data_IF_050983043286
#
_entry.id   IF_050983043286
#
_cell.length_a   1.000
_cell.length_b   1.000
_cell.length_c   1.000
_cell.angle_alpha   90.00
_cell.angle_beta   90.00
_cell.angle_gamma   90.00
#
_symmetry.space_group_name_H-M   'P 1'
#
loop_
_entity.id
_entity.type
_entity.pdbx_description
1 polymer ?
2 non-polymer ?
3 water ?
#
# COMPACT_ATOMS: atom_id res chain seq x y z
N UNK A 4 3.65 -14.63 4.50
CA UNK A 4 3.00 -15.52 3.51
C UNK A 4 2.66 -14.73 2.23
N UNK A 5 3.45 -14.95 1.19
CA UNK A 5 3.29 -14.22 -0.07
C UNK A 5 1.95 -14.50 -0.73
N UNK A 6 1.49 -15.75 -0.67
CA UNK A 6 0.17 -16.11 -1.20
C UNK A 6 -0.94 -15.32 -0.52
N UNK A 7 -0.82 -15.18 0.81
CA UNK A 7 -1.80 -14.45 1.62
C UNK A 7 -1.72 -12.95 1.36
N UNK A 8 -0.50 -12.44 1.18
CA UNK A 8 -0.28 -11.01 0.90
C UNK A 8 -0.79 -10.63 -0.48
N UNK A 9 -0.58 -11.52 -1.46
CA UNK A 9 -1.10 -11.29 -2.81
C UNK A 9 -2.62 -11.24 -2.82
N UNK A 10 -3.25 -12.18 -2.11
CA UNK A 10 -4.70 -12.22 -2.02
C UNK A 10 -5.29 -10.95 -1.39
N UNK A 11 -4.70 -10.50 -0.30
CA UNK A 11 -5.17 -9.30 0.36
C UNK A 11 -4.92 -8.02 -0.46
N UNK A 12 -3.76 -7.96 -1.09
CA UNK A 12 -3.42 -6.83 -1.96
C UNK A 12 -4.39 -6.77 -3.12
N UNK A 13 -4.73 -7.93 -3.66
CA UNK A 13 -5.56 -7.97 -4.85
C UNK A 13 -6.90 -7.34 -4.59
N UNK A 14 -7.43 -7.56 -3.39
CA UNK A 14 -8.77 -7.05 -3.04
C UNK A 14 -8.78 -5.67 -2.39
N UNK A 15 -7.72 -5.28 -1.68
CA UNK A 15 -7.73 -3.99 -0.94
C UNK A 15 -6.94 -2.87 -1.61
N UNK A 16 -6.11 -3.24 -2.58
CA UNK A 16 -5.15 -2.30 -3.16
C UNK A 16 -5.08 -2.25 -4.69
N UNK A 17 -5.32 -3.39 -5.34
CA UNK A 17 -5.00 -3.56 -6.74
C UNK A 17 -5.80 -2.65 -7.70
N UNK A 18 -7.03 -2.31 -7.35
CA UNK A 18 -7.81 -1.45 -8.26
C UNK A 18 -7.12 -0.12 -8.50
N UNK A 19 -6.43 0.40 -7.47
CA UNK A 19 -5.65 1.62 -7.62
C UNK A 19 -4.20 1.36 -8.03
N UNK A 20 -3.58 0.33 -7.49
CA UNK A 20 -2.16 0.05 -7.71
C UNK A 20 -1.99 -1.17 -8.59
N UNK A 21 -2.62 -1.08 -9.77
CA UNK A 21 -2.71 -2.23 -10.64
C UNK A 21 -1.32 -2.68 -11.11
N UNK A 22 -0.98 -3.92 -10.75
CA UNK A 22 0.34 -4.54 -11.01
C UNK A 22 1.50 -3.65 -10.58
N UNK A 23 1.30 -2.94 -9.47
CA UNK A 23 2.30 -2.07 -8.92
C UNK A 23 2.26 -0.61 -9.32
N UNK A 24 1.24 -0.21 -10.10
CA UNK A 24 1.15 1.12 -10.67
C UNK A 24 0.37 2.05 -9.76
N UNK A 25 -0.28 3.03 -10.38
CA UNK A 25 -1.14 3.95 -9.68
C UNK A 25 -2.03 4.60 -10.73
N UNK A 26 -3.29 4.22 -10.72
CA UNK A 26 -4.21 4.69 -11.77
C UNK A 26 -4.72 6.09 -11.55
N UNK A 27 -4.44 6.64 -10.37
CA UNK A 27 -4.97 7.94 -9.95
C UNK A 27 -3.91 9.02 -10.07
N UNK A 28 -2.70 8.72 -9.60
CA UNK A 28 -1.63 9.68 -9.40
C UNK A 28 -0.34 9.19 -10.04
N UNK A 29 -0.04 9.70 -11.23
CA UNK A 29 1.26 9.39 -11.84
C UNK A 29 2.38 9.87 -10.93
N UNK A 30 3.48 9.13 -10.95
CA UNK A 30 4.63 9.40 -10.13
C UNK A 30 4.60 8.74 -8.77
N UNK A 31 3.45 8.20 -8.37
CA UNK A 31 3.35 7.64 -7.06
C UNK A 31 3.02 6.16 -7.12
N UNK A 32 3.72 5.44 -7.99
CA UNK A 32 3.54 4.01 -8.09
C UNK A 32 4.23 3.26 -6.96
N UNK A 33 4.05 1.94 -6.95
CA UNK A 33 4.73 1.07 -6.00
C UNK A 33 6.03 0.50 -6.55
N UNK A 34 6.48 1.01 -7.69
CA UNK A 34 7.80 0.64 -8.23
C UNK A 34 8.91 1.28 -7.40
N UNK A 35 10.03 0.59 -7.30
CA UNK A 35 11.16 1.08 -6.47
C UNK A 35 11.56 2.55 -6.72
N UNK A 36 11.67 2.96 -7.99
CA UNK A 36 12.11 4.32 -8.30
C UNK A 36 11.17 5.36 -7.70
N UNK A 37 9.86 5.12 -7.79
CA UNK A 37 8.89 6.09 -7.28
C UNK A 37 8.85 6.09 -5.75
N UNK A 38 8.88 4.91 -5.18
CA UNK A 38 8.93 4.79 -3.73
C UNK A 38 10.14 5.55 -3.22
N UNK A 39 11.28 5.36 -3.87
CA UNK A 39 12.52 6.01 -3.44
C UNK A 39 12.43 7.52 -3.53
N UNK A 40 11.88 7.99 -4.64
CA UNK A 40 11.79 9.42 -4.87
C UNK A 40 10.84 10.08 -3.88
N UNK A 41 9.82 9.32 -3.43
CA UNK A 41 8.88 9.81 -2.47
C UNK A 41 9.24 9.52 -1.02
N UNK A 42 10.43 8.97 -0.81
CA UNK A 42 10.94 8.76 0.55
C UNK A 42 10.28 7.63 1.32
N UNK A 43 9.77 6.64 0.60
CA UNK A 43 8.95 5.56 1.23
C UNK A 43 9.31 4.14 0.77
N UNK A 44 10.54 3.93 0.32
CA UNK A 44 10.99 2.60 -0.12
C UNK A 44 11.50 1.74 1.04
N UNK A 45 10.74 1.68 2.13
CA UNK A 45 11.01 0.81 3.25
C UNK A 45 9.70 0.24 3.77
N UNK A 46 9.78 -0.96 4.34
CA UNK A 46 8.58 -1.58 4.93
C UNK A 46 7.94 -0.64 5.96
N UNK A 47 8.76 0.05 6.77
CA UNK A 47 8.22 0.89 7.83
C UNK A 47 7.48 2.10 7.27
N UNK A 48 8.00 2.66 6.18
CA UNK A 48 7.36 3.80 5.53
C UNK A 48 6.14 3.39 4.73
N UNK A 49 6.22 2.24 4.09
CA UNK A 49 5.05 1.68 3.37
C UNK A 49 3.93 1.40 4.38
N UNK A 50 4.29 0.82 5.53
CA UNK A 50 3.30 0.54 6.55
C UNK A 50 2.65 1.86 7.02
N UNK A 51 3.46 2.86 7.30
CA UNK A 51 2.94 4.10 7.85
C UNK A 51 1.98 4.77 6.86
N UNK A 52 2.36 4.81 5.59
CA UNK A 52 1.47 5.45 4.61
C UNK A 52 0.17 4.66 4.42
N UNK A 53 0.27 3.35 4.44
CA UNK A 53 -0.94 2.52 4.33
C UNK A 53 -1.86 2.73 5.55
N UNK A 54 -1.24 2.91 6.70
CA UNK A 54 -2.00 3.06 7.93
C UNK A 54 -2.69 4.40 7.99
N UNK A 55 -1.96 5.48 7.73
CA UNK A 55 -2.52 6.84 7.90
C UNK A 55 -2.94 7.56 6.62
N UNK A 56 -2.46 7.10 5.48
CA UNK A 56 -2.82 7.70 4.19
C UNK A 56 -2.00 8.94 3.86
N UNK A 57 -2.24 9.47 2.67
CA UNK A 57 -1.56 10.69 2.23
C UNK A 57 -2.27 11.13 0.97
N UNK A 58 -2.69 12.40 0.92
CA UNK A 58 -3.41 12.89 -0.24
C UNK A 58 -4.61 12.02 -0.54
N UNK A 59 -4.71 11.52 -1.77
CA UNK A 59 -5.81 10.67 -2.18
C UNK A 59 -5.60 9.16 -1.89
N UNK A 60 -4.50 8.83 -1.23
CA UNK A 60 -4.24 7.47 -0.74
C UNK A 60 -4.95 7.41 0.61
N UNK A 61 -6.02 6.61 0.70
CA UNK A 61 -6.72 6.55 1.98
C UNK A 61 -5.90 5.85 3.03
N UNK A 62 -6.08 6.23 4.31
CA UNK A 62 -5.49 5.47 5.38
C UNK A 62 -6.37 4.28 5.75
N UNK A 63 -5.76 3.16 6.08
CA UNK A 63 -6.53 1.95 6.38
C UNK A 63 -6.42 1.51 7.85
N UNK A 64 -5.57 2.19 8.62
CA UNK A 64 -5.29 1.76 9.98
C UNK A 64 -6.45 1.96 10.93
N UNK A 65 -6.53 1.13 11.96
CA UNK A 65 -7.67 1.16 12.89
C UNK A 65 -7.78 2.53 13.60
N UNK A 66 -6.63 3.13 13.92
CA UNK A 66 -6.58 4.42 14.58
C UNK A 66 -6.26 5.55 13.60
N UNK A 67 -6.42 5.31 12.30
CA UNK A 67 -6.30 6.39 11.34
C UNK A 67 -7.34 7.47 11.70
N UNK A 68 -6.93 8.72 11.63
CA UNK A 68 -7.76 9.80 12.12
C UNK A 68 -7.19 11.07 11.51
N UNK A 69 -8.06 12.04 11.19
CA UNK A 69 -9.51 12.03 11.31
C UNK A 69 -10.21 11.20 10.23
N UNK A 70 -11.46 10.86 10.50
CA UNK A 70 -12.27 10.02 9.62
C UNK A 70 -12.14 10.31 8.10
N UNK A 71 -12.09 11.60 7.75
CA UNK A 71 -12.01 12.00 6.36
C UNK A 71 -10.76 11.57 5.58
N UNK A 72 -9.64 11.33 6.27
CA UNK A 72 -8.41 10.93 5.57
C UNK A 72 -8.28 9.41 5.43
N UNK A 73 -9.26 8.69 5.97
CA UNK A 73 -9.22 7.23 6.01
C UNK A 73 -10.28 6.59 5.12
N UNK A 74 -10.07 5.31 4.77
CA UNK A 74 -11.05 4.54 4.00
C UNK A 74 -12.44 4.65 4.64
N UNK A 75 -13.50 4.76 3.83
CA UNK A 75 -14.86 4.64 4.39
C UNK A 75 -15.31 3.18 4.44
N UNK A 76 -14.49 2.30 3.89
CA UNK A 76 -14.69 0.86 4.07
C UNK A 76 -14.18 0.40 5.41
N UNK A 77 -14.12 -0.92 5.64
CA UNK A 77 -13.56 -1.40 6.91
C UNK A 77 -12.07 -1.11 7.03
N UNK A 78 -11.63 -0.80 8.23
CA UNK A 78 -10.19 -0.65 8.50
C UNK A 78 -9.52 -2.04 8.47
N UNK A 79 -8.23 -2.08 8.19
CA UNK A 79 -7.44 -3.30 8.23
C UNK A 79 -6.78 -3.44 9.61
N UNK A 80 -6.68 -4.67 10.09
CA UNK A 80 -5.92 -4.94 11.31
C UNK A 80 -4.43 -4.68 11.10
N UNK A 81 -3.73 -4.36 12.18
CA UNK A 81 -2.28 -4.18 12.12
C UNK A 81 -1.56 -5.36 11.39
N UNK A 82 -1.95 -6.60 11.67
CA UNK A 82 -1.26 -7.73 11.04
C UNK A 82 -1.46 -7.73 9.53
N UNK A 83 -2.63 -7.29 9.09
CA UNK A 83 -2.93 -7.22 7.66
C UNK A 83 -2.06 -6.15 6.99
N UNK A 84 -1.88 -5.01 7.65
CA UNK A 84 -1.12 -3.90 7.08
C UNK A 84 0.36 -4.29 7.03
N UNK A 85 0.83 -4.98 8.07
CA UNK A 85 2.20 -5.51 8.07
C UNK A 85 2.42 -6.46 6.91
N UNK A 86 1.51 -7.41 6.71
CA UNK A 86 1.59 -8.33 5.56
C UNK A 86 1.65 -7.57 4.23
N UNK A 87 0.78 -6.59 4.10
CA UNK A 87 0.71 -5.77 2.89
C UNK A 87 2.01 -4.97 2.67
N UNK A 88 2.55 -4.40 3.74
CA UNK A 88 3.80 -3.64 3.63
C UNK A 88 4.99 -4.54 3.22
N UNK A 89 5.08 -5.71 3.82
CA UNK A 89 6.05 -6.72 3.43
C UNK A 89 5.88 -7.13 1.96
N UNK A 90 4.64 -7.36 1.56
CA UNK A 90 4.33 -7.78 0.19
C UNK A 90 4.73 -6.70 -0.82
N UNK A 91 4.36 -5.45 -0.56
CA UNK A 91 4.76 -4.36 -1.44
C UNK A 91 6.28 -4.22 -1.56
N UNK A 92 6.97 -4.27 -0.42
CA UNK A 92 8.42 -4.16 -0.45
C UNK A 92 9.04 -5.28 -1.25
N UNK A 93 8.55 -6.50 -1.05
CA UNK A 93 9.06 -7.69 -1.76
C UNK A 93 8.83 -7.57 -3.26
N UNK A 94 7.62 -7.18 -3.64
CA UNK A 94 7.25 -7.03 -5.05
C UNK A 94 8.04 -5.92 -5.73
N UNK A 95 8.22 -4.79 -5.04
CA UNK A 95 8.96 -3.67 -5.59
C UNK A 95 10.41 -4.10 -5.79
N UNK A 96 10.96 -4.79 -4.80
CA UNK A 96 12.35 -5.28 -4.95
C UNK A 96 12.51 -6.21 -6.17
N UNK A 97 11.45 -6.96 -6.46
CA UNK A 97 11.45 -7.95 -7.55
C UNK A 97 11.07 -7.33 -8.89
N UNK A 98 10.64 -6.06 -8.87
CA UNK A 98 10.23 -5.33 -10.05
C UNK A 98 8.81 -5.60 -10.54
N UNK A 99 7.93 -6.01 -9.63
CA UNK A 99 6.53 -6.35 -9.91
C UNK A 99 6.38 -7.36 -11.04
N UNK A 100 6.89 -8.58 -10.85
CA UNK A 100 6.75 -9.58 -11.91
C UNK A 100 5.29 -9.84 -12.30
N UNK A 101 5.04 -10.00 -13.60
CA UNK A 101 3.75 -10.42 -14.11
C UNK A 101 3.92 -11.81 -14.71
N UNK A 102 3.00 -12.65 -14.69
X LIG B 1 -2.09 3.58 -2.28
X LIG B 1 0.36 5.97 -2.69
X LIG B 1 0.17 1.55 -0.74
X LIG B 1 -4.60 1.35 -1.57
X LIG B 1 -4.25 5.43 -4.09
X LIG B 1 -0.14 3.74 -1.79
X LIG B 1 0.72 4.79 -2.09
X LIG B 1 2.07 4.44 -1.67
X LIG B 1 2.00 3.23 -1.11
X LIG B 1 0.62 2.75 -1.17
X LIG B 1 3.17 2.42 -0.50
X LIG B 1 3.28 5.34 -1.89
X LIG B 1 3.67 5.30 -3.37
X LIG B 1 4.75 6.28 -3.76
X LIG B 1 4.98 7.25 -3.00
X LIG B 1 5.38 6.11 -4.86
X LIG B 1 -2.22 1.79 -1.35
X LIG B 1 -1.14 1.11 -0.81
X LIG B 1 -1.64 -0.13 -0.26
X LIG B 1 -2.96 -0.19 -0.48
X LIG B 1 -3.34 1.03 -1.15
X LIG B 1 -0.71 -1.14 0.44
X LIG B 1 -3.97 -1.25 -0.03
X LIG B 1 -4.02 -1.41 1.33
X LIG B 1 -4.07 3.41 -2.73
X LIG B 1 -4.91 2.42 -2.35
X LIG B 1 -6.20 2.68 -2.97
X LIG B 1 -6.12 3.80 -3.68
X LIG B 1 -4.76 4.29 -3.52
X LIG B 1 -7.42 1.78 -2.81
X LIG B 1 -7.20 4.47 -4.52
X LIG B 1 -8.43 4.71 -4.05
X LIG B 1 -1.96 5.36 -3.22
X LIG B 1 -3.03 5.97 -3.85
X LIG B 1 -2.67 7.31 -4.26
X LIG B 1 -1.26 7.48 -3.81
X LIG B 1 -0.89 6.24 -3.19
X LIG B 1 -3.55 8.36 -4.97
X LIG B 1 -0.44 8.75 -3.99
X LIG B 1 -0.76 9.68 -2.81
X LIG B 1 -0.01 11.00 -2.89
X LIG B 1 -0.02 11.77 -1.91
X LIG B 1 0.58 11.32 -3.93
#
# INVERSE_FOLDING_TARGET
QTLDIQRGATLFNRACIACHDTGGNIIQPGATLFTKDLERNGVDTEEEIYRQTYFGKGRMPGFGEKCTPRGQCTFGPRLQDEEIKLLAEFVKFQADQGWPTVSTD
HEC FE CHA CHB CHC CHD NA C1A C2A C3A C4A CMA CAA CBA CGA O1A O2A NB C1B C2B C3B C4B CMB CAB CBB NC C1C C2C C3C C4C CMC CAC CBC ND C1D C2D C3D C4D CMD CAD CBD CGD O1D O2D
#
